data_IF_281526232220
#
_entry.id   IF_281526232220
#
_cell.length_a   1.000
_cell.length_b   1.000
_cell.length_c   1.000
_cell.angle_alpha   90.00
_cell.angle_beta   90.00
_cell.angle_gamma   90.00
#
_symmetry.space_group_name_H-M   'P 1'
#
loop_
_entity.id
_entity.type
_entity.pdbx_description
1 polymer ?
#
# COMPACT_ATOMS: atom_id res chain seq x y z
N UNK A 1 21.92 7.96 6.49
CA UNK A 1 22.11 6.39 5.41
C UNK A 1 21.52 5.22 6.30
N UNK A 2 20.25 5.23 6.58
CA UNK A 2 19.96 3.34 7.08
C UNK A 2 20.33 2.81 6.21
N UNK A 3 21.47 1.66 6.44
CA UNK A 3 21.22 0.36 5.26
C UNK A 3 20.29 -0.34 5.98
N UNK A 4 18.91 -0.71 5.49
CA UNK A 4 18.39 -1.96 5.83
C UNK A 4 19.15 -3.19 5.95
N UNK A 5 19.08 -3.71 7.11
CA UNK A 5 19.62 -4.79 8.06
C UNK A 5 19.35 -5.96 7.34
N UNK A 6 18.19 -5.95 5.94
CA UNK A 6 17.27 -6.99 6.11
C UNK A 6 17.27 -7.47 4.90
N UNK A 7 18.06 -7.74 4.03
CA UNK A 7 18.42 -8.49 3.12
C UNK A 7 18.83 -10.03 3.88
N UNK A 8 17.90 -10.44 4.43
CA UNK A 8 18.09 -11.57 4.82
C UNK A 8 18.14 -12.57 3.64
N UNK A 9 19.28 -13.20 3.36
CA UNK A 9 19.52 -13.65 1.91
C UNK A 9 17.81 -14.68 1.28
N UNK A 10 17.18 -14.28 0.30
CA UNK A 10 16.19 -14.53 -0.12
C UNK A 10 16.55 -15.98 -0.46
N UNK A 11 15.85 -16.91 -0.91
CA UNK A 11 16.11 -18.47 -0.85
C UNK A 11 17.16 -18.34 -2.52
N UNK A 12 17.98 -18.82 -2.36
CA UNK A 12 19.15 -18.49 -3.22
C UNK A 12 18.82 -19.17 -4.83
N UNK A 13 17.76 -19.22 -5.22
CA UNK A 13 16.52 -19.08 -6.30
C UNK A 13 15.77 -18.06 -6.41
N UNK A 14 15.98 -16.85 -6.18
CA UNK A 14 15.56 -15.67 -6.60
C UNK A 14 17.10 -15.84 -7.52
N UNK A 15 16.52 -16.28 -9.15
CA UNK A 15 17.62 -16.75 -10.06
C UNK A 15 18.55 -15.19 -10.05
N UNK A 16 20.17 -15.47 -9.47
CA UNK A 16 21.05 -14.37 -9.34
C UNK A 16 20.79 -13.07 -10.94
N UNK A 17 19.75 -13.38 -12.04
CA UNK A 17 19.26 -12.19 -13.16
C UNK A 17 17.81 -11.91 -12.17
N UNK A 18 16.80 -12.39 -11.54
CA UNK A 18 15.25 -11.72 -10.73
C UNK A 18 15.91 -10.92 -10.08
N UNK A 19 15.93 -9.29 -10.33
CA UNK A 19 16.67 -8.22 -9.62
C UNK A 19 14.82 -8.26 -9.46
N UNK A 20 15.12 -8.05 -7.40
CA UNK A 20 13.51 -7.85 -7.00
C UNK A 20 13.18 -5.96 -7.25
N UNK A 21 11.92 -6.01 -7.58
CA UNK A 21 11.85 -4.56 -8.14
C UNK A 21 10.50 -3.90 -6.90
N UNK A 22 10.20 -4.89 -5.66
CA UNK A 22 9.89 -4.20 -4.50
C UNK A 22 9.52 -5.30 -3.32
N UNK A 23 9.87 -4.74 -1.64
CA UNK A 23 9.99 -5.72 -0.91
C UNK A 23 9.52 -4.78 0.00
N UNK A 24 8.35 -5.49 0.66
CA UNK A 24 8.07 -5.13 2.50
C UNK A 24 8.38 -5.86 3.46
N UNK A 25 8.27 -5.25 4.72
CA UNK A 25 8.48 -6.20 6.00
C UNK A 25 6.65 -5.88 6.29
N UNK A 26 6.31 -6.92 7.00
CA UNK A 26 5.07 -6.91 7.80
C UNK A 26 4.99 -6.12 8.82
N UNK A 27 3.83 -5.13 8.64
CA UNK A 27 4.58 -4.13 10.42
C UNK A 27 4.50 -4.81 11.81
N UNK A 28 3.70 -5.94 12.02
CA UNK A 28 4.08 -6.74 13.03
C UNK A 28 4.15 -8.34 12.58
N UNK A 29 5.30 -8.98 12.58
CA UNK A 29 5.83 -10.08 12.14
C UNK A 29 5.43 -11.21 12.99
N UNK A 30 5.78 -10.68 14.45
CA UNK A 30 5.56 -11.04 15.77
C UNK A 30 3.76 -11.69 15.92
N UNK A 31 2.95 -11.08 15.25
CA UNK A 31 1.70 -11.25 15.75
C UNK A 31 1.41 -12.49 15.38
N UNK A 32 0.65 -13.50 16.05
CA UNK A 32 0.32 -14.73 15.67
C UNK A 32 -0.46 -15.20 15.11
N UNK A 33 -1.63 -13.67 14.18
CA UNK A 33 -2.05 -13.64 12.99
C UNK A 33 -1.51 -12.78 11.69
N UNK A 34 -0.30 -12.98 11.38
CA UNK A 34 0.46 -12.89 10.22
C UNK A 34 1.31 -13.75 9.65
N UNK A 35 0.59 -14.25 8.47
CA UNK A 35 1.05 -15.65 7.76
C UNK A 35 2.48 -15.06 6.81
N UNK A 36 2.71 -13.54 6.99
CA UNK A 36 3.90 -13.43 6.48
C UNK A 36 4.85 -12.46 7.33
N UNK A 37 6.32 -12.26 7.19
CA UNK A 37 7.05 -11.19 7.85
C UNK A 37 7.60 -10.30 6.88
N UNK A 38 8.09 -11.37 5.70
CA UNK A 38 8.84 -10.16 4.37
C UNK A 38 7.84 -10.65 3.66
N UNK A 39 7.08 -10.05 1.99
CA UNK A 39 7.15 -9.84 0.78
C UNK A 39 8.21 -9.34 0.17
N UNK A 40 8.64 -10.33 -1.05
CA UNK A 40 9.73 -9.74 -2.28
C UNK A 40 8.84 -9.88 -3.93
N UNK A 41 9.27 -8.98 -4.17
CA UNK A 41 7.93 -9.08 -6.00
C UNK A 41 9.21 -8.59 -6.49
N UNK A 42 9.41 -10.16 -7.61
CA UNK A 42 9.82 -10.30 -8.40
C UNK A 42 10.28 -9.67 -9.84
N UNK A 43 10.70 -9.56 -10.64
CA UNK A 43 10.67 -8.60 -12.02
C UNK A 43 9.60 -8.88 -13.10
N UNK A 44 9.09 -10.36 -12.34
CA UNK A 44 8.01 -11.18 -13.30
C UNK A 44 6.92 -11.00 -12.79
N UNK A 45 6.90 -10.17 -11.63
CA UNK A 45 5.32 -9.97 -10.66
C UNK A 45 5.29 -10.89 -9.48
N UNK A 46 5.74 -12.02 -10.00
CA UNK A 46 5.88 -13.07 -8.81
C UNK A 46 5.86 -12.49 -7.18
N UNK A 47 5.23 -13.20 -6.43
CA UNK A 47 5.33 -12.51 -4.95
C UNK A 47 6.26 -13.92 -4.27
N UNK A 48 7.08 -13.55 -3.20
CA UNK A 48 7.81 -14.41 -2.68
C UNK A 48 7.63 -14.04 -1.18
N UNK A 49 7.34 -14.40 -0.39
CA UNK A 49 7.28 -14.70 1.44
C UNK A 49 7.79 -15.49 1.58
N UNK A 50 8.55 -14.85 3.00
CA UNK A 50 8.80 -15.29 4.04
C UNK A 50 7.82 -15.18 4.98
N UNK A 51 8.21 -16.70 5.78
CA UNK A 51 6.27 -16.93 6.42
C UNK A 51 6.69 -16.48 7.93
N UNK A 52 5.56 -15.47 8.38
CA UNK A 52 5.43 -15.28 9.79
C UNK A 52 6.02 -16.17 11.17
N UNK A 53 6.00 -15.92 12.22
CA UNK A 53 7.13 -16.47 13.24
C UNK A 53 5.69 -17.32 14.35
N UNK A 54 4.20 -16.81 13.96
CA UNK A 54 2.61 -17.21 14.95
C UNK A 54 2.56 -18.55 14.54
N UNK A 55 1.64 -19.39 15.07
CA UNK A 55 0.63 -20.30 14.86
C UNK A 55 0.53 -20.47 13.47
N UNK A 56 0.62 -19.52 12.27
CA UNK A 56 -0.33 -19.38 11.08
C UNK A 56 0.52 -19.69 10.16
N UNK A 57 2.04 -20.16 10.82
CA UNK A 57 3.36 -20.19 9.98
C UNK A 57 3.34 -21.87 9.50
N UNK A 58 2.37 -22.28 10.13
CA UNK A 58 2.77 -23.83 10.28
C UNK A 58 1.99 -24.27 9.07
N UNK A 59 0.78 -23.54 8.81
CA UNK A 59 -0.39 -23.79 7.94
C UNK A 59 -0.12 -23.84 6.48
N UNK A 60 -0.47 -24.74 5.69
CA UNK A 60 -0.18 -24.60 4.12
C UNK A 60 -0.72 -23.22 3.39
N UNK A 61 -0.21 -22.56 2.43
CA UNK A 61 -0.82 -21.50 1.92
C UNK A 61 -1.82 -21.40 0.83
N UNK A 62 -3.08 -21.75 0.47
CA UNK A 62 -3.54 -22.50 -0.91
C UNK A 62 -3.15 -22.09 -1.88
N UNK A 63 -2.43 -22.79 -2.62
CA UNK A 63 -2.12 -22.14 -4.33
C UNK A 63 -0.92 -21.98 -4.11
N UNK A 64 -0.18 -22.01 -3.06
CA UNK A 64 1.38 -22.04 -2.50
C UNK A 64 2.17 -22.70 -3.33
N UNK A 65 3.35 -22.23 -3.71
CA UNK A 65 4.24 -23.31 -3.87
C UNK A 65 5.75 -23.16 -3.21
N UNK A 66 5.21 -24.17 -2.47
CA UNK A 66 6.51 -24.30 -1.87
C UNK A 66 7.51 -25.33 -1.59
N UNK A 67 9.17 -25.05 -1.19
CA UNK A 67 10.27 -25.91 -1.70
C UNK A 67 10.39 -26.93 -0.41
N UNK A 68 10.42 -28.29 -0.08
CA UNK A 68 10.41 -29.43 0.70
C UNK A 68 11.80 -29.49 1.56
N UNK A 69 12.59 -28.23 0.91
CA UNK A 69 14.43 -27.87 1.64
C UNK A 69 14.49 -26.39 2.35
N UNK A 70 12.65 -25.90 2.20
CA UNK A 70 12.76 -24.35 2.81
C UNK A 70 11.35 -23.99 3.43
N UNK A 71 10.91 -24.72 4.36
CA UNK A 71 9.68 -24.42 4.12
C UNK A 71 9.28 -22.98 4.90
N UNK A 72 10.06 -22.19 5.29
CA UNK A 72 9.94 -20.73 6.08
C UNK A 72 9.41 -19.70 5.24
N UNK A 73 9.62 -20.40 3.69
CA UNK A 73 9.12 -19.58 1.80
C UNK A 73 8.34 -20.04 1.25
N UNK A 74 7.59 -19.29 1.01
CA UNK A 74 6.38 -19.76 -0.35
C UNK A 74 6.19 -18.58 -1.25
N UNK A 75 6.16 -19.03 -2.40
CA UNK A 75 5.56 -18.26 -3.41
C UNK A 75 4.17 -18.56 -4.26
N UNK A 76 3.67 -17.16 -4.26
CA UNK A 76 2.19 -17.44 -5.11
C UNK A 76 2.39 -16.56 -6.36
N UNK A 77 2.35 -17.00 -7.76
CA UNK A 77 2.57 -16.58 -9.02
C UNK A 77 1.19 -15.55 -9.14
N UNK A 78 2.02 -14.35 -9.80
CA UNK A 78 0.93 -13.46 -10.85
C UNK A 78 0.55 -13.96 -12.17
N UNK A 79 -0.66 -14.61 -12.08
CA UNK A 79 -0.82 -15.37 -13.52
C UNK A 79 -1.12 -14.40 -14.43
N UNK A 80 -1.26 -13.24 -14.60
CA UNK A 80 -1.84 -12.67 -15.48
C UNK A 80 -0.54 -11.10 -15.84
N UNK A 81 0.14 -11.28 -15.03
CA UNK A 81 1.50 -10.08 -15.14
C UNK A 81 2.08 -9.93 -16.66
N UNK A 82 2.20 -11.11 -17.20
CA UNK A 82 3.15 -11.48 -18.45
C UNK A 82 2.02 -10.61 -19.40
N UNK A 83 0.39 -10.85 -19.39
CA UNK A 83 -0.12 -10.32 -20.46
C UNK A 83 -0.29 -8.81 -20.45
N UNK A 84 -0.57 -8.59 -18.54
CA UNK A 84 -1.23 -6.66 -18.47
C UNK A 84 0.36 -5.91 -18.96
N UNK A 85 1.40 -6.62 -18.38
CA UNK A 85 2.98 -5.57 -18.92
C UNK A 85 3.47 -5.85 -19.97
N UNK A 86 3.34 -6.62 -20.74
CA UNK A 86 4.38 -7.32 -22.15
C UNK A 86 5.55 -7.47 -21.91
N UNK A 87 5.88 -8.00 -20.80
CA UNK A 87 7.39 -7.99 -20.54
C UNK A 87 7.21 -7.95 -18.85
N UNK A 88 8.90 -8.35 -18.47
CA UNK A 88 9.29 -7.92 -17.14
C UNK A 88 9.31 -6.35 -16.30
N UNK A 89 9.15 -5.93 -15.38
CA UNK A 89 9.53 -5.09 -14.66
C UNK A 89 11.07 -4.60 -14.24
N UNK A 90 11.91 -3.73 -14.91
CA UNK A 90 12.97 -3.50 -14.31
C UNK A 90 12.95 -2.36 -13.38
N UNK A 91 14.16 -2.93 -12.41
CA UNK A 91 13.93 -2.10 -10.70
C UNK A 91 14.35 -0.90 -10.67
N UNK A 92 14.81 -0.04 -11.84
CA UNK A 92 14.72 1.51 -12.17
C UNK A 92 13.33 2.25 -12.74
N UNK A 93 12.82 1.58 -12.46
CA UNK A 93 11.04 1.83 -13.30
C UNK A 93 10.41 1.94 -12.10
N UNK A 94 10.46 1.47 -10.88
CA UNK A 94 9.62 1.32 -9.87
C UNK A 94 10.39 2.52 -9.29
N UNK A 95 9.22 3.42 -8.97
CA UNK A 95 9.31 5.31 -8.53
C UNK A 95 8.78 5.00 -7.38
N UNK A 96 7.77 4.38 -6.63
CA UNK A 96 7.14 4.22 -5.72
C UNK A 96 6.37 3.43 -5.19
N UNK A 97 6.17 2.46 -3.90
CA UNK A 97 5.66 1.41 -3.92
C UNK A 97 4.84 1.57 -2.71
N UNK A 98 3.97 0.88 -2.41
CA UNK A 98 2.98 0.27 -1.34
C UNK A 98 2.76 -1.59 -0.77
N UNK A 99 2.46 -1.86 0.09
CA UNK A 99 1.76 -3.25 0.69
C UNK A 99 0.79 -2.59 1.48
N UNK A 100 -0.53 -3.21 1.66
CA UNK A 100 -0.94 -3.60 2.55
C UNK A 100 -0.53 -4.87 3.60
N UNK A 101 -1.26 -4.13 4.82
CA UNK A 101 -1.34 -5.34 5.44
C UNK A 101 -2.04 -6.90 5.20
N UNK A 102 -2.79 -6.43 4.46
CA UNK A 102 -3.95 -7.50 4.15
C UNK A 102 -5.09 -7.27 3.11
N UNK A 103 -5.57 -7.95 2.49
CA UNK A 103 -6.72 -8.02 1.32
C UNK A 103 -8.00 -8.20 1.88
N UNK A 104 -8.96 -6.81 1.67
CA UNK A 104 -10.04 -7.13 1.78
C UNK A 104 -11.05 -8.03 1.08
N UNK A 105 -11.87 -9.22 1.37
CA UNK A 105 -12.23 -10.02 0.66
C UNK A 105 -14.07 -9.98 0.52
N UNK A 106 -14.82 -9.85 -0.18
CA UNK A 106 -16.46 -10.04 0.12
C UNK A 106 -17.00 -10.90 0.46
N UNK A 107 -16.05 -12.08 0.35
CA UNK A 107 -16.60 -13.59 0.68
C UNK A 107 -16.66 -13.72 2.11
N UNK A 108 -17.95 -13.71 2.69
CA UNK A 108 -18.43 -14.25 4.33
C UNK A 108 -18.34 -15.48 4.56
N UNK A 109 -17.06 -16.18 3.65
CA UNK A 109 -17.11 -18.20 3.96
C UNK A 109 -15.70 -17.73 4.80
N UNK A 110 -15.52 -18.51 6.16
CA UNK A 110 -14.99 -18.72 7.30
C UNK A 110 -13.48 -19.37 6.77
N UNK A 111 -14.09 -20.20 5.80
CA UNK A 111 -13.34 -21.23 5.18
C UNK A 111 -11.42 -20.65 5.44
N UNK A 112 -10.42 -21.71 5.68
CA UNK A 112 -8.69 -21.61 5.62
C UNK A 112 -8.83 -20.46 4.42
N UNK A 113 -9.02 -20.70 3.42
CA UNK A 113 -8.48 -19.91 2.21
C UNK A 113 -8.68 -18.63 2.21
N UNK A 114 -9.90 -18.25 2.36
CA UNK A 114 -10.77 -17.26 2.72
C UNK A 114 -10.10 -16.34 3.90
N UNK A 115 -9.57 -16.84 4.94
CA UNK A 115 -8.61 -16.83 6.16
C UNK A 115 -7.38 -16.12 5.53
N UNK A 116 -6.71 -17.07 4.89
CA UNK A 116 -5.64 -16.52 4.40
C UNK A 116 -5.38 -15.88 3.42
N UNK A 117 -6.35 -15.68 2.61
CA UNK A 117 -6.80 -14.50 1.33
C UNK A 117 -6.35 -12.84 2.03
N UNK A 118 -7.24 -12.89 3.18
CA UNK A 118 -7.48 -11.72 4.18
C UNK A 118 -5.81 -11.01 4.47
N UNK A 119 -5.26 -12.02 4.54
CA UNK A 119 -4.14 -11.41 5.55
C UNK A 119 -2.94 -11.30 4.36
N UNK A 120 -3.01 -11.67 3.19
CA UNK A 120 -2.05 -11.52 2.38
C UNK A 120 -1.81 -9.80 2.12
N UNK A 121 -1.30 -9.33 1.42
CA UNK A 121 -0.99 -7.82 0.74
C UNK A 121 -1.11 -7.99 -0.83
N UNK A 122 -2.38 -6.67 -0.70
CA UNK A 122 -2.37 -6.10 -1.86
C UNK A 122 -1.12 -5.17 -1.84
N UNK A 123 -0.63 -5.07 -3.44
CA UNK A 123 0.55 -4.04 -3.49
C UNK A 123 0.12 -3.58 -4.73
N UNK A 124 0.74 -2.27 -4.71
CA UNK A 124 0.67 -1.15 -5.30
C UNK A 124 2.08 -0.75 -5.83
N UNK A 125 2.29 -0.42 -6.84
CA UNK A 125 3.67 0.25 -8.08
C UNK A 125 3.44 0.99 -8.97
N UNK A 126 4.00 2.67 -8.47
CA UNK A 126 4.13 3.41 -9.48
C UNK A 126 5.58 3.30 -10.39
N UNK A 127 5.16 2.85 -11.59
CA UNK A 127 6.23 2.44 -12.56
C UNK A 127 6.72 3.56 -13.39
N UNK A 128 7.43 4.45 -13.71
CA UNK A 128 7.96 5.01 -15.20
C UNK A 128 8.85 3.91 -16.12
N UNK A 129 8.23 3.78 -16.85
CA UNK A 129 9.13 2.68 -18.36
C UNK A 129 9.91 3.61 -19.12
N UNK A 130 10.55 3.04 -19.75
CA UNK A 130 11.55 3.56 -21.17
C UNK A 130 10.92 4.79 -21.72
N UNK A 131 9.85 4.59 -22.35
CA UNK A 131 8.94 5.43 -22.90
C UNK A 131 8.73 7.28 -21.87
N UNK A 132 9.10 7.35 -20.57
CA UNK A 132 8.79 8.19 -19.72
C UNK A 132 6.93 8.40 -19.16
N UNK A 133 6.63 7.18 -19.60
CA UNK A 133 5.15 7.10 -19.32
C UNK A 133 5.34 6.31 -18.19
N UNK A 134 4.22 6.67 -17.15
CA UNK A 134 4.02 6.41 -15.28
C UNK A 134 2.68 5.90 -16.08
N UNK A 135 2.70 4.21 -15.10
CA UNK A 135 1.46 3.74 -15.15
C UNK A 135 1.60 3.10 -13.33
N UNK A 136 0.34 3.04 -12.86
CA UNK A 136 0.28 2.50 -12.18
C UNK A 136 -0.22 0.80 -12.30
N UNK A 137 0.68 0.11 -11.58
CA UNK A 137 0.41 -1.60 -11.47
C UNK A 137 -0.21 -2.09 -10.25
N UNK A 138 -0.79 -2.68 -10.25
CA UNK A 138 -2.29 -3.03 -8.72
C UNK A 138 -2.03 -4.49 -8.83
N UNK A 139 -1.30 -5.23 -7.92
CA UNK A 139 -1.12 -6.71 -7.82
C UNK A 139 -1.77 -7.10 -6.34
N UNK A 140 -3.27 -7.99 -6.55
CA UNK A 140 -4.05 -8.25 -5.27
C UNK A 140 -4.19 -10.04 -5.33
N UNK A 141 -4.26 -10.17 -4.30
CA UNK A 141 -4.82 -12.03 -4.21
C UNK A 141 -6.15 -11.89 -4.66
N UNK A 142 -6.48 -13.01 -5.33
CA UNK A 142 -7.89 -13.58 -5.24
C UNK A 142 -7.98 -15.03 -5.05
N UNK A 143 -9.06 -15.18 -4.82
CA UNK A 143 -9.22 -16.96 -4.74
C UNK A 143 -10.04 -17.05 -5.92
N UNK A 144 -9.13 -18.51 -6.45
CA UNK A 144 -10.04 -19.11 -7.50
C UNK A 144 -10.07 -20.70 -6.92
N UNK A 145 -11.27 -21.41 -7.95
CA UNK A 145 -11.39 -22.83 -7.99
C UNK A 145 -10.71 -23.21 -8.86
N UNK A 146 -9.73 -23.87 -8.46
CA UNK A 146 -8.68 -25.13 -9.40
C UNK A 146 -8.45 -26.30 -8.95
N UNK A 147 -9.76 -27.21 -10.10
CA UNK A 147 -9.82 -28.26 -10.17
C UNK A 147 -10.96 -28.80 -8.49
N UNK A 148 -12.09 -27.98 -8.48
CA UNK A 148 -12.95 -27.83 -6.95
C UNK A 148 -12.30 -27.26 -6.14
N UNK A 149 -10.79 -26.86 -5.65
CA UNK A 149 -9.96 -26.77 -4.71
C UNK A 149 -10.13 -24.96 -4.35
N UNK A 150 -10.02 -24.16 -3.22
CA UNK A 150 -9.80 -22.92 -3.25
C UNK A 150 -8.34 -22.55 -3.18
N UNK A 151 -8.54 -22.16 -3.86
CA UNK A 151 -6.78 -21.77 -4.18
C UNK A 151 -6.56 -20.40 -4.34
N UNK A 152 -5.19 -19.50 -4.02
CA UNK A 152 -5.16 -18.34 -4.07
C UNK A 152 -3.78 -18.01 -5.33
N UNK A 153 -4.45 -16.87 -6.08
CA UNK A 153 -3.60 -16.50 -6.80
C UNK A 153 -3.44 -14.83 -7.13
N UNK A 154 -2.32 -14.37 -7.58
CA UNK A 154 -2.08 -13.39 -7.98
C UNK A 154 -2.71 -12.70 -9.29
N UNK A 155 -3.76 -11.10 -8.92
CA UNK A 155 -4.32 -10.76 -10.54
C UNK A 155 -3.26 -8.81 -10.18
N UNK A 156 -2.61 -8.67 -11.44
CA UNK A 156 -2.17 -7.89 -11.91
C UNK A 156 -3.55 -6.21 -12.60
N UNK A 157 -3.25 -5.65 -12.08
CA UNK A 157 -4.22 -4.33 -13.05
C UNK A 157 -3.10 -3.10 -13.41
N UNK A 158 -3.05 -3.24 -14.47
CA UNK A 158 -2.40 -1.87 -15.18
C UNK A 158 -3.48 -0.70 -15.32
N UNK A 159 -3.24 0.44 -15.09
CA UNK A 159 -4.16 1.55 -14.69
C UNK A 159 -3.13 2.89 -15.13
N UNK A 160 -3.24 3.94 -16.30
CA UNK A 160 -2.72 5.54 -16.09
C UNK A 160 -3.86 6.32 -15.36
N UNK A 161 -2.39 6.41 -14.33
CA UNK A 161 -2.55 7.49 -12.91
C UNK A 161 -2.77 8.71 -13.19
N UNK A 162 -3.68 9.54 -12.66
CA UNK A 162 -3.42 11.02 -13.07
C UNK A 162 -2.19 11.75 -12.95
N UNK A 163 -1.84 13.02 -14.16
CA UNK A 163 -0.85 13.37 -13.63
C UNK A 163 0.00 14.04 -12.68
N UNK A 164 1.06 13.99 -12.42
CA UNK A 164 1.96 14.59 -11.19
C UNK A 164 2.05 13.78 -9.88
N UNK A 165 0.98 12.74 -10.17
CA UNK A 165 1.15 11.86 -9.19
C UNK A 165 3.39 11.44 -8.90
N UNK A 166 3.46 10.78 -7.51
CA UNK A 166 4.31 10.97 -7.29
C UNK A 166 4.78 9.55 -5.80
N UNK A 167 3.79 9.79 -5.14
CA UNK A 167 3.26 8.34 -4.10
C UNK A 167 1.91 7.72 -4.45
N UNK A 168 1.86 6.41 -3.81
CA UNK A 168 1.19 5.36 -3.48
C UNK A 168 0.73 5.28 -2.31
N UNK A 169 -0.35 4.59 -1.68
CA UNK A 169 -0.32 4.18 -0.52
C UNK A 169 -1.66 3.71 -0.86
N UNK A 170 -1.23 2.25 0.20
CA UNK A 170 -2.35 1.43 0.29
C UNK A 170 -3.30 1.46 2.04
N UNK A 171 -4.03 1.81 1.68
CA UNK A 171 -5.31 1.90 3.10
C UNK A 171 -4.89 -0.13 3.52
N UNK A 172 -4.68 -0.10 5.37
CA UNK A 172 -4.68 -1.57 5.39
C UNK A 172 -5.17 -2.59 4.81
N UNK A 173 -6.24 -2.49 4.72
CA UNK A 173 -6.95 -3.83 3.95
C UNK A 173 -6.77 -3.93 3.32
N UNK A 174 -5.95 -3.04 2.09
CA UNK A 174 -5.61 -3.07 0.52
C UNK A 174 -6.75 -2.39 -0.33
N UNK A 175 -7.27 -2.67 -0.03
CA UNK A 175 -9.52 -1.68 -0.84
C UNK A 175 -9.09 -0.43 -1.16
N UNK A 176 -8.45 0.13 -0.34
CA UNK A 176 -8.71 1.62 -0.66
C UNK A 176 -6.67 2.45 -1.26
N UNK A 177 -6.58 2.71 -2.13
CA UNK A 177 -5.43 3.22 -2.70
C UNK A 177 -5.33 4.68 -2.89
N UNK A 178 -4.58 5.52 -2.36
CA UNK A 178 -4.14 7.09 -2.83
C UNK A 178 -3.29 7.48 -3.55
N UNK A 179 -3.22 8.15 -4.48
CA UNK A 179 -2.25 8.52 -5.19
C UNK A 179 -2.00 10.19 -4.83
N UNK A 180 -0.86 10.18 -4.30
CA UNK A 180 -0.64 11.67 -4.20
C UNK A 180 0.07 12.87 -4.84
N UNK A 181 0.48 13.47 -5.30
CA UNK A 181 1.09 14.62 -6.36
C UNK A 181 2.41 14.48 -5.14
N UNK A 182 3.79 15.26 -6.26
CA UNK A 182 4.65 15.49 -5.43
C UNK A 182 4.56 16.68 -4.36
N UNK A 183 4.04 17.30 -4.31
CA UNK A 183 4.18 18.89 -3.83
C UNK A 183 3.10 19.38 -3.21
N UNK A 184 3.24 20.07 -2.22
CA UNK A 184 2.09 20.92 -1.25
C UNK A 184 2.41 22.33 -2.49
N UNK A 185 0.79 22.32 -2.95
CA UNK A 185 1.11 23.82 -3.49
C UNK A 185 0.97 24.69 -2.86
N UNK A 186 1.69 26.09 -2.79
CA UNK A 186 1.75 27.06 -2.04
C UNK A 186 0.71 28.19 -1.70
N UNK A 187 -0.60 28.05 -2.73
CA UNK A 187 -1.40 28.50 -2.88
C UNK A 187 -3.06 28.66 -2.63
N UNK A 188 -3.10 26.90 -2.14
CA UNK A 188 -4.85 26.21 -1.84
C UNK A 188 -4.24 25.79 -0.45
N UNK A 189 -2.90 24.99 -0.27
CA UNK A 189 -2.73 24.21 1.02
C UNK A 189 -3.10 22.93 1.34
N UNK A 190 -3.57 22.25 -0.30
CA UNK A 190 -3.94 21.20 -0.26
C UNK A 190 -3.32 20.16 -1.28
N UNK A 191 -2.93 19.32 -0.63
CA UNK A 191 -1.96 17.96 -1.14
C UNK A 191 -3.01 17.49 -2.62
N UNK A 192 -2.66 17.27 -3.26
CA UNK A 192 -3.44 16.68 -4.65
C UNK A 192 -3.43 15.61 -4.65
N UNK A 193 -4.43 14.94 -4.30
CA UNK A 193 -4.77 13.81 -3.82
C UNK A 193 -5.70 12.97 -4.97
N UNK A 194 -5.86 11.45 -5.25
CA UNK A 194 -6.88 10.63 -5.80
C UNK A 194 -7.00 9.28 -5.02
N UNK A 195 -8.18 9.22 -4.87
CA UNK A 195 -8.42 7.91 -4.45
C UNK A 195 -9.34 6.57 -5.53
N UNK A 196 -8.91 5.67 -5.42
CA UNK A 196 -9.09 4.71 -5.85
C UNK A 196 -9.81 3.56 -4.71
N UNK A 197 -10.84 2.77 -4.88
CA UNK A 197 -11.62 1.66 -4.42
C UNK A 197 -10.81 0.48 -5.50
N UNK A 198 -9.90 -0.35 -5.02
CA UNK A 198 -9.99 -1.74 -5.23
C UNK A 198 -10.75 -2.63 -5.23
N UNK A 199 -11.33 -2.35 -6.22
CA UNK A 199 -12.94 -3.74 -6.18
C UNK A 199 -12.32 -4.90 -6.99
N UNK A 200 -12.68 -5.99 -6.92
CA UNK A 200 -12.42 -7.33 -7.57
C UNK A 200 -12.93 -7.34 -8.70
N UNK A 201 -12.57 -8.27 -10.21
CA UNK A 201 -12.19 -8.49 -11.28
C UNK A 201 -13.50 -7.76 -12.02
N UNK A 202 -14.10 -7.06 -11.67
CA UNK A 202 -15.68 -6.52 -12.48
C UNK A 202 -15.67 -5.17 -12.04
N UNK A 203 -14.59 -4.27 -12.05
CA UNK A 203 -15.01 -2.96 -12.16
C UNK A 203 -13.69 -2.11 -12.54
N UNK A 204 -13.94 -0.89 -13.33
CA UNK A 204 -13.21 0.07 -14.15
C UNK A 204 -13.74 1.07 -12.84
N UNK A 205 -13.16 1.02 -11.64
CA UNK A 205 -13.16 2.36 -10.78
C UNK A 205 -12.44 3.31 -11.59
N UNK A 206 -12.73 4.59 -11.55
CA UNK A 206 -12.15 6.03 -11.63
C UNK A 206 -11.34 6.35 -10.58
N UNK A 207 -10.53 6.98 -10.92
CA UNK A 207 -9.86 8.11 -10.01
C UNK A 207 -10.99 8.28 -9.67
N UNK A 208 -11.08 9.39 -8.44
CA UNK A 208 -11.86 10.31 -7.70
C UNK A 208 -10.77 11.05 -7.02
N UNK A 209 -11.01 12.74 -7.63
CA UNK A 209 -9.89 13.89 -6.83
C UNK A 209 -10.55 13.85 -5.28
N UNK A 210 -9.96 13.33 -4.09
CA UNK A 210 -9.80 13.53 -2.77
C UNK A 210 -9.09 14.85 -2.11
N UNK A 211 -9.59 15.74 -1.71
CA UNK A 211 -9.18 16.83 -1.16
C UNK A 211 -8.19 16.79 0.30
N UNK A 212 -7.03 16.90 0.42
CA UNK A 212 -5.99 16.83 1.78
C UNK A 212 -5.80 18.00 1.74
N UNK A 213 -6.78 18.28 3.01
CA UNK A 213 -6.63 20.23 3.33
C UNK A 213 -5.98 20.53 4.51
N UNK A 214 -4.85 21.18 4.71
CA UNK A 214 -4.06 21.51 5.55
C UNK A 214 -5.16 22.93 6.53
N UNK A 215 -5.75 22.45 7.46
CA UNK A 215 -6.36 23.57 8.60
C UNK A 215 -5.30 24.90 8.49
N UNK A 216 -6.34 26.18 8.28
CA UNK A 216 -6.01 27.32 8.31
C UNK A 216 -4.39 27.90 9.10
N UNK A 217 -5.11 27.43 10.46
CA UNK A 217 -4.45 27.70 11.76
C UNK A 217 -2.38 27.55 11.54
N UNK A 218 -2.29 26.52 10.22
CA UNK A 218 -1.10 25.57 10.32
C UNK A 218 -0.91 26.24 8.90
N UNK A 219 -1.57 26.80 8.16
CA UNK A 219 -0.92 27.30 6.94
C UNK A 219 -0.21 28.14 6.81
N UNK A 220 -0.55 29.47 7.74
CA UNK A 220 0.39 30.39 8.06
C UNK A 220 1.87 29.83 8.40
N UNK A 221 2.07 28.60 8.84
CA UNK A 221 3.16 28.21 9.38
C UNK A 221 4.01 27.63 7.91
N UNK A 222 3.45 27.11 7.29
CA UNK A 222 3.71 26.60 5.76
C UNK A 222 4.33 27.73 4.39
N UNK A 223 3.32 28.90 4.88
CA UNK A 223 3.58 30.22 3.89
C UNK A 223 4.79 30.44 4.09
N UNK A 224 5.86 30.53 5.29
CA UNK A 224 6.97 31.07 5.62
C UNK A 224 8.20 30.37 4.44
N UNK A 225 7.86 28.79 3.79
CA UNK A 225 8.89 28.32 3.30
C UNK A 225 7.90 28.07 2.16
N UNK A 226 8.97 28.04 0.74
CA UNK A 226 8.21 27.41 -0.44
C UNK A 226 7.85 26.12 -0.91
N UNK A 227 7.08 26.05 -1.96
CA UNK A 227 6.36 24.65 -2.51
C UNK A 227 6.98 23.43 -1.56
N UNK A 228 6.78 22.92 -0.50
CA UNK A 228 6.95 21.64 0.14
C UNK A 228 6.98 20.47 -0.87
N UNK A 229 8.26 19.65 -0.72
CA UNK A 229 7.94 18.00 -1.56
C UNK A 229 7.55 17.25 -0.61
N UNK A 230 6.74 16.66 -1.32
CA UNK A 230 6.49 14.96 -0.35
C UNK A 230 7.49 14.15 -0.50
N UNK A 231 8.18 13.73 0.61
CA UNK A 231 9.58 12.99 0.05
C UNK A 231 8.90 11.47 0.78
N UNK A 232 8.05 11.62 1.39
CA UNK A 232 7.32 10.13 2.17
C UNK A 232 5.49 9.76 2.31
N UNK A 233 5.41 9.32 1.87
CA UNK A 233 3.69 9.06 2.24
C UNK A 233 3.40 7.56 2.49
N UNK A 234 2.79 7.47 3.69
CA UNK A 234 2.62 5.87 4.57
C UNK A 234 1.02 6.00 4.89
N UNK A 235 0.28 4.53 4.56
CA UNK A 235 -0.88 5.03 5.08
C UNK A 235 -0.67 3.70 6.84
N UNK A 236 -1.62 4.16 7.63
CA UNK A 236 -1.65 3.13 9.24
C UNK A 236 -2.71 3.18 9.31
N UNK A 237 -2.81 2.31 10.18
CA UNK A 237 -4.42 2.16 11.08
C UNK A 237 -5.11 3.74 11.99
N UNK A 238 -5.71 4.47 11.64
CA UNK A 238 -6.26 5.25 12.42
C UNK A 238 -6.36 5.02 14.23
N UNK A 239 -5.82 5.16 15.00
CA UNK A 239 -5.17 5.50 16.36
C UNK A 239 -6.31 5.73 17.08
N UNK A 240 -7.26 6.65 17.01
CA UNK A 240 -8.61 6.86 17.08
C UNK A 240 -9.99 6.34 16.05
N UNK A 241 -10.77 5.29 16.40
CA UNK A 241 -11.83 5.11 15.76
C UNK A 241 -12.93 6.30 16.34
N UNK A 242 -13.05 6.88 14.95
CA UNK A 242 -14.02 8.18 14.52
C UNK A 242 -15.58 7.49 15.55
N UNK A 243 -15.58 8.52 16.30
CA UNK A 243 -16.87 7.43 17.15
C UNK A 243 -18.25 7.46 16.10
N UNK A 244 -18.59 7.87 15.26
CA UNK A 244 -18.63 7.70 13.85
C UNK A 244 -18.08 6.98 12.93
N UNK A 245 -18.27 5.36 13.10
CA UNK A 245 -17.91 4.63 11.33
C UNK A 245 -19.21 5.46 10.49
N UNK A 246 -18.89 5.79 10.03
CA UNK A 246 -19.58 6.20 8.31
C UNK A 246 -19.94 4.77 8.11
N UNK A 247 -21.50 3.95 8.07
CA UNK A 247 -21.50 2.68 7.78
C UNK A 247 -21.05 2.33 6.48
N UNK A 248 -20.11 1.76 5.87
CA UNK A 248 -19.73 1.48 4.86
C UNK A 248 -18.30 2.04 4.24
N UNK A 249 -18.01 2.91 4.98
CA UNK A 249 -16.61 3.57 4.38
C UNK A 249 -15.55 3.53 4.85
N UNK A 250 -14.18 3.46 4.13
CA UNK A 250 -13.05 2.64 4.46
C UNK A 250 -12.15 4.22 5.35
N UNK A 251 -11.65 3.40 5.93
CA UNK A 251 -11.11 4.55 7.08
C UNK A 251 -9.66 4.03 7.54
N UNK A 252 -8.48 5.36 6.75
CA UNK A 252 -7.37 5.49 7.22
C UNK A 252 -6.57 6.37 7.73
N UNK A 253 -5.61 6.89 8.35
CA UNK A 253 -4.88 7.72 8.63
C UNK A 253 -3.48 7.43 7.56
N UNK A 254 -3.39 9.12 7.06
CA UNK A 254 -1.91 9.01 5.93
C UNK A 254 -1.08 9.82 6.50
N UNK A 255 -0.16 9.49 6.60
CA UNK A 255 0.96 10.24 6.97
C UNK A 255 2.14 10.62 5.81
N UNK A 256 2.59 12.15 6.27
CA UNK A 256 3.06 12.49 4.72
C UNK A 256 4.59 13.13 5.54
N UNK A 257 5.55 12.74 4.96
CA UNK A 257 6.89 13.86 5.39
C UNK A 257 7.35 14.51 4.04
N UNK A 258 7.58 15.67 4.37
CA UNK A 258 8.75 16.55 3.51
C UNK A 258 9.63 16.80 4.07
N UNK A 259 10.13 17.42 2.92
CA UNK A 259 11.75 17.64 2.62
C UNK A 259 12.42 18.72 3.84
N UNK A 260 11.33 19.31 4.53
CA UNK A 260 11.46 20.50 5.44
C UNK A 260 11.17 19.57 6.61
N UNK A 261 11.35 18.01 7.03
CA UNK A 261 10.75 17.74 8.19
C UNK A 261 9.44 18.10 8.75
N UNK A 262 8.49 18.20 7.77
CA UNK A 262 7.13 18.60 8.79
C UNK A 262 6.44 17.01 8.36
N UNK A 263 5.68 16.80 9.19
CA UNK A 263 4.76 15.87 9.57
C UNK A 263 3.49 16.19 9.38
N UNK A 264 3.02 15.59 8.37
CA UNK A 264 1.34 16.11 8.07
C UNK A 264 0.43 14.33 8.12
N UNK A 265 -0.29 14.44 9.28
CA UNK A 265 -0.99 13.20 9.20
C UNK A 265 -2.74 13.53 9.38
N UNK A 266 -3.25 12.89 8.06
CA UNK A 266 -4.45 13.23 7.34
C UNK A 266 -4.92 11.83 7.87
N UNK A 267 -6.76 12.06 8.38
CA UNK A 267 -7.56 10.93 8.48
C UNK A 267 -8.41 11.14 7.55
N UNK A 268 -8.89 10.34 6.73
CA UNK A 268 -9.34 10.16 5.51
C UNK A 268 -10.27 8.64 5.74
N UNK A 269 -11.61 9.62 5.47
CA UNK A 269 -12.94 8.65 4.98
C UNK A 269 -13.21 8.80 4.24
N UNK A 270 -13.29 7.30 3.35
CA UNK A 270 -13.99 7.21 2.00
C UNK A 270 -15.23 6.51 1.62
N UNK A 271 -16.47 7.01 1.93
CA UNK A 271 -17.52 6.11 1.80
C UNK A 271 -17.75 5.61 0.32
N UNK A 272 -17.84 3.90 0.09
CA UNK A 272 -18.28 4.00 -0.54
C UNK A 272 -19.23 4.44 -1.62
N UNK A 273 -20.18 5.09 -1.49
CA UNK A 273 -21.49 6.02 -1.58
C UNK A 273 -21.28 7.10 -1.94
N UNK A 274 -20.81 8.18 -1.16
CA UNK A 274 -20.81 9.35 -0.82
C UNK A 274 -19.66 10.15 -0.98
N UNK A 275 -19.04 11.19 -0.94
CA UNK A 275 -18.61 11.97 -1.49
C UNK A 275 -18.32 12.89 -0.26
N UNK A 276 -17.49 12.28 0.87
CA UNK A 276 -17.14 13.40 1.83
C UNK A 276 -15.91 12.52 2.89
N UNK A 277 -15.23 13.58 2.73
CA UNK A 277 -13.65 13.47 3.28
C UNK A 277 -13.58 14.23 4.36
N UNK A 278 -13.61 14.00 5.61
CA UNK A 278 -13.43 14.70 7.13
C UNK A 278 -12.23 14.61 7.06
N UNK A 279 -11.13 15.26 7.06
CA UNK A 279 -9.55 15.54 7.15
C UNK A 279 -9.63 16.05 8.14
N UNK A 280 -9.24 15.57 9.61
CA UNK A 280 -8.06 16.26 10.52
C UNK A 280 -6.60 15.99 10.14
N UNK A 281 -6.19 17.06 10.19
CA UNK A 281 -4.68 17.29 9.91
C UNK A 281 -4.11 17.56 11.59
N UNK A 282 -3.04 16.29 12.07
CA UNK A 282 -2.43 16.64 13.00
C UNK A 282 -0.78 16.96 12.91
N UNK A 283 -0.43 17.77 13.30
CA UNK A 283 1.31 18.66 12.15
C UNK A 283 2.30 18.10 13.20
N UNK A 284 3.19 18.13 13.28
CA UNK A 284 4.47 17.88 14.17
C UNK A 284 5.79 18.60 13.00
N UNK A 285 6.07 19.89 13.46
CA UNK A 285 6.92 20.26 12.78
C UNK A 285 8.38 19.66 13.69
N UNK A 286 9.20 18.93 13.34
CA UNK A 286 11.05 18.15 14.17
C UNK A 286 11.27 19.49 14.22
N UNK A 287 11.98 20.51 13.98
CA UNK A 287 12.78 21.62 14.07
C UNK A 287 12.65 22.58 14.93
N UNK A 288 11.72 22.77 15.83
CA UNK A 288 12.27 24.15 16.74
C UNK A 288 11.68 23.31 17.68
N UNK A 289 12.82 24.08 19.43
CA UNK A 289 12.84 23.53 20.28
C UNK A 289 11.38 23.55 21.18
N UNK A 290 10.12 23.61 20.83
CA UNK A 290 8.67 24.17 21.02
C UNK A 290 7.93 23.00 20.25
N UNK A 291 8.04 21.26 20.49
CA UNK A 291 7.18 20.30 20.78
C UNK A 291 5.58 21.07 21.01
N UNK A 292 4.69 21.51 20.17
CA UNK A 292 3.40 21.45 20.32
C UNK A 292 2.48 20.59 20.13
N UNK A 293 2.28 19.39 19.99
CA UNK A 293 1.48 18.20 19.88
C UNK A 293 -0.07 19.06 20.51
N UNK A 294 -0.89 19.91 19.31
CA UNK A 294 -2.47 20.16 20.00
C UNK A 294 -3.15 19.36 19.37
N UNK A 295 -3.40 18.20 19.99
CA UNK A 295 -4.88 17.50 19.99
C UNK A 295 -5.86 18.61 20.88
N UNK A 296 -6.90 19.50 19.54
CA UNK A 296 -8.18 20.04 20.21
C UNK A 296 -8.76 19.21 19.28
N UNK A 297 -10.00 18.41 19.62
CA UNK A 297 -11.13 17.83 19.88
C UNK A 297 -11.88 18.89 19.99
N UNK A 298 -13.07 18.96 19.12
CA UNK A 298 -14.54 19.60 19.53
C UNK A 298 -15.37 18.19 19.46
#
# INVERSE_FOLDING_TARGET
MFHLHCTERLPSRILLQSTNVASALHPDPLSCSAYWSNCTITRNVDLIFKRGSGELAHFKVPGACEKANNPNFFRLPCVNAADVLGGSIEAGWVMNYDFSEGTSSSEKQKDHACLTLRQLPTVAMLLRTASTDIKLLIVRPVLKAVKEEPTIVYHATLLTPPEGVRHVVLGRDGSLLLLLGHHIPDHDFTVPCFSYAVKGDHGCASFKPTRLCIPSPFVDMLREESAQRVVCARARKALRQVESPVLGGLDTEVILLTDHAVVLIFHVNVSREAETLLVCGLFACLNSAACWVAYKIH
#
